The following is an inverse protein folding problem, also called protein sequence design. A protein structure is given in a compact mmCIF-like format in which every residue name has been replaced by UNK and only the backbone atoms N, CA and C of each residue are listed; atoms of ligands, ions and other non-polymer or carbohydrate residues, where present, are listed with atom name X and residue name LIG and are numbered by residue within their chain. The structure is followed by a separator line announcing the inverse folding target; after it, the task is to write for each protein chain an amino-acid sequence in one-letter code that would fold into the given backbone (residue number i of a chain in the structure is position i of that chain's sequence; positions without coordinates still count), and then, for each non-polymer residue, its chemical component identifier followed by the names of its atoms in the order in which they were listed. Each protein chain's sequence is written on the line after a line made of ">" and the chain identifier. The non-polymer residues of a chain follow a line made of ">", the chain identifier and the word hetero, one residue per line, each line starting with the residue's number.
data_IF_716886966892
#
_entry.id   IF_716886966892
#
_cell.length_a   1.000
_cell.length_b   1.000
_cell.length_c   1.000
_cell.angle_alpha   90.00
_cell.angle_beta   90.00
_cell.angle_gamma   90.00
#
_symmetry.space_group_name_H-M   'P 1'
#
loop_
_entity.id
_entity.type
_entity.pdbx_description
1 polymer ?
#
# COMPACT_ATOMS: atom_id res chain seq x y z
N UNK A 1 11.54 3.56 16.03
CA UNK A 1 10.65 4.26 15.32
C UNK A 1 10.06 3.29 14.68
N UNK A 2 8.79 3.72 13.85
CA UNK A 2 7.64 3.37 13.42
C UNK A 2 7.95 3.02 11.85
N UNK A 3 8.10 2.15 11.11
CA UNK A 3 8.38 2.50 9.88
C UNK A 3 7.42 1.53 8.71
N UNK A 4 6.23 3.00 8.18
CA UNK A 4 5.06 2.32 7.22
C UNK A 4 5.71 2.23 5.79
N UNK A 5 5.48 1.18 5.46
CA UNK A 5 6.17 0.47 4.35
C UNK A 5 4.64 0.60 2.88
N UNK A 6 4.62 0.84 1.93
CA UNK A 6 3.94 0.72 0.95
C UNK A 6 4.31 -0.21 0.13
N UNK A 7 3.42 -1.26 -0.63
CA UNK A 7 3.87 -2.39 -1.55
C UNK A 7 4.06 -2.35 -2.41
N UNK A 8 3.08 -1.57 -3.62
CA UNK A 8 3.31 -1.89 -5.21
C UNK A 8 4.07 -0.39 -5.53
N UNK A 9 5.37 -0.94 -5.94
CA UNK A 9 6.78 0.04 -6.39
C UNK A 9 7.12 0.03 -4.93
N UNK A 10 7.07 -0.49 -4.06
CA UNK A 10 8.11 -0.06 -2.93
C UNK A 10 8.18 -0.99 -2.55
N UNK A 11 7.85 -1.91 -1.84
CA UNK A 11 8.12 -3.53 -1.48
C UNK A 11 8.11 -4.74 -2.52
N UNK A 12 7.11 -4.45 -3.53
CA UNK A 12 7.02 -5.52 -5.19
C UNK A 12 6.84 -4.53 -6.04
N UNK A 13 7.51 -4.75 -7.15
CA UNK A 13 7.92 -4.37 -8.36
C UNK A 13 6.90 -5.14 -9.53
N UNK A 14 6.18 -4.61 -10.56
CA UNK A 14 5.21 -5.31 -11.33
C UNK A 14 4.35 -6.53 -10.95
N UNK A 15 3.84 -6.23 -9.76
CA UNK A 15 3.41 -6.73 -9.01
C UNK A 15 1.83 -6.96 -9.09
N UNK A 16 1.26 -5.86 -10.03
CA UNK A 16 -0.43 -5.68 -9.77
C UNK A 16 -1.03 -5.70 -10.58
N UNK A 17 -0.85 -6.52 -11.79
CA UNK A 17 -1.66 -7.27 -12.82
C UNK A 17 -2.60 -7.80 -12.24
N UNK A 18 -2.45 -9.13 -11.74
CA UNK A 18 -3.24 -10.01 -10.88
C UNK A 18 -4.53 -9.00 -9.54
N UNK A 19 -3.88 -8.19 -9.55
CA UNK A 19 -4.61 -7.82 -8.54
C UNK A 19 -5.65 -6.31 -9.16
N UNK A 20 -5.38 -5.63 -10.27
CA UNK A 20 -6.14 -5.18 -10.98
C UNK A 20 -7.18 -6.02 -12.09
N UNK A 21 -6.87 -7.58 -12.17
CA UNK A 21 -7.51 -8.23 -12.92
C UNK A 21 -8.82 -8.76 -11.59
N UNK A 22 -8.57 -8.88 -10.57
CA UNK A 22 -9.10 -9.39 -9.55
C UNK A 22 -10.08 -8.05 -8.87
N UNK A 23 -10.04 -7.07 -9.25
CA UNK A 23 -10.91 -5.52 -8.87
C UNK A 23 -11.87 -5.43 -10.17
N UNK A 24 -11.42 -5.86 -11.23
CA UNK A 24 -12.13 -6.00 -12.62
C UNK A 24 -12.98 -7.03 -12.28
N UNK A 25 -13.01 -8.31 -12.49
CA UNK A 25 -13.63 -9.55 -11.95
C UNK A 25 -14.96 -9.22 -11.01
N UNK A 26 -14.31 -8.41 -9.94
CA UNK A 26 -15.16 -8.13 -8.88
C UNK A 26 -16.56 -6.68 -9.27
N UNK A 27 -16.21 -6.05 -10.08
CA UNK A 27 -16.95 -5.24 -11.02
C UNK A 27 -18.03 -5.68 -11.40
N UNK A 28 -17.26 -6.89 -12.43
CA UNK A 28 -18.34 -8.12 -13.49
C UNK A 28 -19.49 -8.24 -12.33
N UNK A 29 -18.98 -9.27 -11.48
CA UNK A 29 -19.48 -9.90 -10.71
C UNK A 29 -20.70 -9.26 -9.49
N UNK A 30 -20.55 -8.17 -9.50
CA UNK A 30 -21.21 -7.24 -8.16
C UNK A 30 -22.25 -6.55 -9.04
N UNK A 31 -21.58 -5.65 -10.14
CA UNK A 31 -22.49 -4.41 -10.70
C UNK A 31 -22.53 -5.29 -12.33
N UNK A 32 -22.08 -6.36 -12.77
CA UNK A 32 -22.21 -6.33 -14.29
C UNK A 32 -21.55 -5.94 -15.48
N UNK A 33 -21.04 -5.20 -15.05
CA UNK A 33 -19.77 -3.57 -15.45
C UNK A 33 -18.31 -4.64 -16.16
N UNK A 34 -18.41 -5.05 -17.36
CA UNK A 34 -17.87 -6.11 -18.26
C UNK A 34 -16.56 -5.13 -18.53
N UNK A 35 -16.27 -4.06 -19.27
CA UNK A 35 -15.31 -3.51 -19.64
C UNK A 35 -15.05 -2.35 -18.82
N UNK A 36 -14.92 -2.12 -17.65
CA UNK A 36 -14.66 -0.82 -16.93
C UNK A 36 -13.22 -0.23 -17.61
N UNK A 37 -13.24 1.11 -17.47
CA UNK A 37 -12.19 2.06 -17.99
C UNK A 37 -11.04 1.37 -17.84
N UNK A 38 -9.86 1.35 -18.48
CA UNK A 38 -8.56 1.50 -18.33
C UNK A 38 -7.99 2.89 -17.95
N UNK A 39 -7.68 2.68 -16.45
CA UNK A 39 -6.81 4.17 -16.14
C UNK A 39 -5.30 3.56 -16.48
N UNK A 40 -4.86 4.82 -16.97
CA UNK A 40 -3.09 4.00 -16.79
C UNK A 40 -2.39 4.32 -15.31
N UNK A 41 -1.65 3.14 -15.29
CA UNK A 41 -0.89 2.72 -13.68
C UNK A 41 -0.44 4.02 -13.10
N UNK A 42 -0.03 4.68 -13.59
CA UNK A 42 0.39 5.87 -12.52
C UNK A 42 -0.80 6.96 -12.35
N UNK A 43 -1.64 6.86 -12.88
CA UNK A 43 -3.36 7.71 -12.22
C UNK A 43 -4.10 6.99 -11.35
N UNK A 44 -3.97 5.76 -11.13
CA UNK A 44 -4.38 4.69 -10.02
C UNK A 44 -3.52 4.51 -8.77
N UNK A 45 -1.70 4.87 -9.40
CA UNK A 45 -1.02 4.15 -8.12
C UNK A 45 -1.15 4.93 -6.92
N UNK A 46 -0.60 4.51 -5.83
CA UNK A 46 -1.51 5.40 -4.17
C UNK A 46 -2.52 5.29 -4.02
N UNK A 47 -3.66 4.92 -5.04
CA UNK A 47 -4.95 5.32 -4.55
C UNK A 47 -5.18 3.85 -3.81
N UNK A 48 -6.17 3.88 -3.15
CA UNK A 48 -6.53 2.58 -2.16
C UNK A 48 -7.74 1.85 -3.33
N UNK A 49 -7.95 0.77 -2.96
CA UNK A 49 -8.66 -0.24 -3.35
C UNK A 49 -10.56 0.50 -3.64
N UNK A 50 -10.23 0.15 -2.60
CA UNK A 50 -11.93 1.65 -2.86
C UNK A 50 -12.38 2.83 -3.18
N UNK A 51 -10.81 3.29 -3.13
CA UNK A 51 -10.96 4.77 -4.59
C UNK A 51 -10.86 4.45 -5.65
N UNK A 52 -10.02 3.11 -5.60
CA UNK A 52 -10.05 2.91 -7.54
C UNK A 52 -11.59 2.62 -8.35
N UNK A 53 -12.11 1.37 -7.02
CA UNK A 53 -13.54 0.88 -7.19
C UNK A 53 -15.02 2.24 -7.51
N UNK A 54 -14.59 2.80 -6.80
CA UNK A 54 -16.00 3.54 -6.74
C UNK A 54 -15.20 4.72 -7.96
N UNK A 55 -13.96 5.23 -8.66
CA UNK A 55 -13.75 6.23 -9.45
C UNK A 55 -14.09 4.97 -11.01
N UNK A 56 -13.94 3.76 -10.65
CA UNK A 56 -14.57 2.68 -12.02
C UNK A 56 -16.02 2.56 -12.30
N UNK A 57 -16.48 2.57 -11.24
CA UNK A 57 -18.25 2.34 -10.94
C UNK A 57 -18.96 3.79 -11.21
N UNK A 58 -18.34 4.63 -11.10
CA UNK A 58 -18.91 6.41 -11.29
C UNK A 58 -18.82 6.32 -12.69
N UNK A 59 -17.90 6.02 -13.48
CA UNK A 59 -17.08 5.98 -14.69
C UNK A 59 -18.04 4.87 -15.51
N UNK A 60 -18.77 3.87 -14.74
CA UNK A 60 -19.54 2.78 -15.36
C UNK A 60 -20.91 3.42 -15.48
N UNK A 61 -21.48 4.78 -14.89
CA UNK A 61 -22.60 5.39 -14.68
C UNK A 61 -23.32 4.97 -13.26
N UNK A 62 -22.72 3.89 -12.50
CA UNK A 62 -23.17 3.13 -11.48
C UNK A 62 -23.34 4.74 -9.82
N UNK A 63 -24.68 4.62 -9.54
CA UNK A 63 -25.05 5.40 -8.72
C UNK A 63 -24.28 5.59 -7.22
N UNK A 64 -24.15 6.82 -7.00
CA UNK A 64 -23.35 6.55 -5.39
C UNK A 64 -23.80 5.50 -4.23
N UNK A 65 -25.21 5.95 -4.56
CA UNK A 65 -25.77 5.36 -3.61
C UNK A 65 -25.57 3.73 -3.85
N UNK A 66 -25.65 3.04 -5.00
CA UNK A 66 -25.46 1.75 -5.23
C UNK A 66 -23.74 1.28 -4.86
N UNK A 67 -22.99 2.19 -4.94
CA UNK A 67 -21.76 1.71 -4.48
C UNK A 67 -21.49 1.98 -3.31
N UNK A 68 -22.09 2.62 -2.55
CA UNK A 68 -22.10 2.56 -1.13
C UNK A 68 -22.64 1.35 -0.50
N UNK A 69 -23.91 0.93 -0.99
CA UNK A 69 -24.17 -0.62 -0.45
C UNK A 69 -23.54 -1.43 -0.76
N UNK A 70 -22.72 -1.14 -1.80
CA UNK A 70 -22.39 -2.63 -2.52
C UNK A 70 -20.30 -2.71 -1.71
N UNK A 71 -20.01 -1.75 -1.41
CA UNK A 71 -18.42 -1.72 -1.36
C UNK A 71 -17.93 -2.94 -0.88
N UNK A 72 -18.55 -3.43 0.23
CA UNK A 72 -18.12 -4.68 0.99
C UNK A 72 -18.62 -5.77 0.22
N UNK A 73 -19.48 -6.28 -0.85
CA UNK A 73 -19.62 -7.12 -1.84
C UNK A 73 -18.33 -7.30 -2.99
N UNK A 74 -17.93 -6.06 -2.91
CA UNK A 74 -16.83 -6.25 -4.15
C UNK A 74 -15.66 -6.31 -3.26
N UNK A 75 -15.07 -5.62 -2.19
CA UNK A 75 -14.09 -5.95 -1.58
C UNK A 75 -13.81 -7.42 -0.83
N UNK A 76 -14.87 -8.64 -0.93
CA UNK A 76 -15.21 -9.58 -0.88
C UNK A 76 -14.59 -10.59 -1.85
N UNK A 77 -15.18 -9.91 -3.18
CA UNK A 77 -15.54 -10.44 -4.76
C UNK A 77 -14.25 -10.38 -5.04
N UNK A 78 -13.03 -9.00 -5.07
CA UNK A 78 -12.17 -9.16 -5.18
C UNK A 78 -10.87 -9.80 -4.85
N UNK A 79 -11.14 -9.96 -3.56
CA UNK A 79 -10.19 -11.13 -2.65
C UNK A 79 -10.31 -12.20 -2.94
N UNK A 80 -11.43 -12.97 -3.33
CA UNK A 80 -11.87 -14.25 -3.54
C UNK A 80 -11.31 -14.16 -5.25
N UNK A 81 -11.11 -13.70 -6.35
CA UNK A 81 -10.86 -12.79 -7.07
C UNK A 81 -9.32 -13.50 -7.29
N UNK A 82 -8.60 -12.22 -6.18
CA UNK A 82 -7.55 -12.15 -6.37
C UNK A 82 -6.77 -13.78 -5.42
N UNK A 83 -7.21 -14.42 -4.66
CA UNK A 83 -6.85 -15.96 -4.19
C UNK A 83 -6.66 -16.56 -4.93
N UNK A 84 -7.27 -16.27 -6.42
CA UNK A 84 -7.50 -17.75 -7.71
C UNK A 84 -6.44 -16.86 -8.58
N UNK A 85 -6.01 -15.43 -8.74
CA UNK A 85 -5.47 -15.10 -9.49
C UNK A 85 -3.96 -14.79 -9.23
N UNK A 86 -3.82 -14.37 -8.42
CA UNK A 86 -2.64 -14.59 -7.81
C UNK A 86 -1.29 -15.60 -8.10
N UNK A 87 -0.38 -15.20 -8.84
CA UNK A 87 0.81 -15.89 -8.53
C UNK A 87 1.50 -16.84 -7.44
N UNK A 88 1.56 -17.74 -7.33
CA UNK A 88 2.33 -18.71 -6.04
C UNK A 88 3.73 -18.17 -5.71
N UNK A 89 4.20 -18.03 -6.21
CA UNK A 89 5.55 -17.14 -5.85
C UNK A 89 5.46 -15.87 -6.69
N UNK A 90 5.85 -14.45 -5.66
CA UNK A 90 6.41 -13.24 -5.81
C UNK A 90 7.45 -12.74 -5.50
N UNK A 91 8.40 -13.48 -5.27
CA UNK A 91 9.72 -13.46 -4.82
C UNK A 91 11.15 -12.71 -5.80
N UNK A 92 10.78 -13.30 -7.15
CA UNK A 92 11.60 -12.47 -8.08
C UNK A 92 10.82 -10.83 -8.42
N UNK A 93 9.83 -10.69 -7.74
CA UNK A 93 8.78 -9.56 -7.80
C UNK A 93 9.08 -8.40 -6.62
N UNK A 94 10.27 -8.88 -5.39
CA UNK A 94 10.80 -8.34 -4.38
C UNK A 94 11.36 -7.04 -4.97
N UNK A 95 11.38 -5.70 -4.50
CA UNK A 95 12.65 -5.08 -4.75
C UNK A 95 13.99 -5.36 -4.13
N UNK A 96 14.63 -5.19 -5.36
CA UNK A 96 15.80 -5.59 -5.07
C UNK A 96 17.25 -5.08 -3.58
N UNK A 97 17.37 -5.33 -2.29
CA UNK A 97 17.84 -5.47 -1.49
C UNK A 97 16.45 -5.15 -0.14
N UNK A 98 15.16 -4.92 -0.50
CA UNK A 98 14.44 -4.87 0.62
C UNK A 98 14.39 -5.99 1.74
N UNK A 99 14.41 -6.80 0.98
CA UNK A 99 14.61 -8.39 2.07
C UNK A 99 15.52 -8.29 3.01
N UNK A 100 16.81 -7.63 2.94
CA UNK A 100 17.96 -7.67 3.61
C UNK A 100 17.84 -6.04 4.68
N UNK A 101 17.24 -5.51 3.73
CA UNK A 101 16.64 -4.41 4.44
C UNK A 101 15.69 -4.41 5.68
N UNK A 102 14.89 -5.38 5.71
CA UNK A 102 13.67 -5.54 6.33
C UNK A 102 14.10 -6.27 7.28
N UNK A 103 15.52 -7.72 7.09
CA UNK A 103 15.74 -8.24 8.44
C UNK A 103 16.36 -7.33 9.03
N UNK A 104 17.50 -6.42 8.81
CA UNK A 104 18.09 -5.51 9.87
C UNK A 104 17.12 -4.44 10.52
N UNK A 105 16.30 -3.95 9.93
CA UNK A 105 15.04 -3.04 10.77
C UNK A 105 14.53 -3.77 11.57
N UNK A 106 14.12 -5.17 11.34
CA UNK A 106 13.45 -6.10 12.31
C UNK A 106 13.92 -6.70 13.61
N UNK A 107 15.34 -6.84 13.15
CA UNK A 107 16.33 -6.68 14.45
C UNK A 107 16.96 -5.73 15.23
N UNK A 108 16.19 -4.53 14.98
CA UNK A 108 16.43 -3.79 15.59
C UNK A 108 15.23 -3.44 16.79
N UNK A 109 15.80 -3.67 18.08
CA UNK A 109 14.80 -3.50 19.30
C UNK A 109 13.78 -2.16 19.22
N UNK A 110 14.55 -0.62 18.35
CA UNK A 110 13.64 0.58 18.62
C UNK A 110 12.74 0.69 17.35
N UNK A 111 12.78 -0.52 16.54
CA UNK A 111 11.97 -0.22 14.88
C UNK A 111 11.14 -1.23 15.41
N UNK A 112 9.49 -0.36 14.65
CA UNK A 112 8.23 -1.92 14.60
C UNK A 112 8.11 -1.25 13.02
N UNK A 113 7.82 -2.31 12.02
CA UNK A 113 7.40 -2.54 10.68
C UNK A 113 6.39 -2.89 10.77
N UNK A 114 5.47 -1.90 9.89
CA UNK A 114 3.79 -1.96 9.70
C UNK A 114 3.59 -1.55 7.92
N UNK A 115 2.38 -1.52 7.31
CA UNK A 115 2.25 -1.46 6.41
C UNK A 115 1.27 0.08 6.33
N UNK A 116 1.30 0.83 5.21
CA UNK A 116 0.52 1.66 4.85
C UNK A 116 0.32 1.44 3.56
N UNK A 117 -0.89 1.08 3.06
CA UNK A 117 -0.93 0.52 1.45
C UNK A 117 -2.66 0.75 1.06
N UNK A 118 -2.54 1.04 0.04
CA UNK A 118 -4.11 0.91 -0.71
C UNK A 118 -4.65 -0.56 -0.48
N UNK A 119 -3.85 -1.11 -0.86
CA UNK A 119 -4.77 -2.05 -1.13
C UNK A 119 -5.46 -2.89 -0.19
N UNK A 120 -6.64 -3.78 0.14
CA UNK A 120 -7.53 -4.30 0.49
C UNK A 120 -6.39 -4.92 1.88
N UNK A 121 -6.76 -5.54 2.97
CA UNK A 121 -5.66 -6.28 3.45
C UNK A 121 -5.60 -7.67 3.11
N UNK A 122 -6.50 -8.67 2.74
CA UNK A 122 -6.34 -9.48 2.45
C UNK A 122 -5.58 -9.95 1.26
N UNK A 123 -5.63 -8.75 0.41
CA UNK A 123 -5.00 -8.97 -0.67
C UNK A 123 -3.37 -8.26 -0.89
N UNK A 124 -3.31 -7.92 0.31
CA UNK A 124 -1.90 -6.80 1.07
C UNK A 124 -0.75 -8.36 1.53
N UNK A 125 -1.73 -9.19 2.59
CA UNK A 125 -1.71 -9.99 2.80
C UNK A 125 -0.59 -11.44 2.32
N UNK A 126 -2.20 -12.08 1.53
CA UNK A 126 -1.40 -12.28 0.15
C UNK A 126 -0.37 -12.41 -0.89
N UNK A 127 -0.52 -11.18 -1.09
CA UNK A 127 0.91 -10.41 -1.82
C UNK A 127 2.08 -10.50 -0.92
N UNK A 128 2.54 -10.32 0.56
CA UNK A 128 3.61 -10.51 0.98
C UNK A 128 3.84 -11.69 1.79
N UNK A 129 2.86 -12.51 1.41
CA UNK A 129 3.11 -14.11 1.79
C UNK A 129 3.30 -14.70 0.31
N UNK A 130 3.26 -14.55 -0.43
CA UNK A 130 3.50 -15.06 -1.83
C UNK A 130 5.43 -14.35 -1.67
N UNK A 131 5.55 -13.18 -1.59
CA UNK A 131 6.83 -12.50 -1.59
C UNK A 131 7.92 -13.25 -0.56
N UNK A 132 7.17 -13.96 0.57
CA UNK A 132 8.23 -14.34 1.20
C UNK A 132 8.62 -13.01 2.36
N UNK A 133 7.26 -11.75 2.24
CA UNK A 133 8.06 -10.90 3.37
C UNK A 133 6.86 -11.01 4.58
N UNK A 134 6.15 -11.62 5.10
CA UNK A 134 4.19 -11.92 5.85
C UNK A 134 5.09 -11.29 7.07
N UNK A 135 6.93 -12.49 7.23
CA UNK A 135 7.04 -12.43 8.58
C UNK A 135 7.52 -11.47 9.08
N UNK A 136 7.64 -9.86 8.27
CA UNK A 136 8.59 -8.45 8.98
C UNK A 136 7.11 -7.64 9.49
N UNK A 137 6.03 -8.28 8.93
CA UNK A 137 4.27 -7.38 8.93
C UNK A 137 3.59 -7.98 10.10
N UNK A 138 3.31 -7.66 11.40
CA UNK A 138 2.58 -8.22 12.23
C UNK A 138 1.11 -8.37 11.54
N UNK A 139 -0.02 -9.33 11.48
CA UNK A 139 -1.63 -9.14 11.20
C UNK A 139 -1.86 -8.31 12.14
N UNK A 140 -2.73 -7.52 11.91
CA UNK A 140 -3.83 -6.15 12.54
C UNK A 140 -2.94 -5.12 12.61
N UNK A 141 -1.50 -5.21 12.50
CA UNK A 141 -0.98 -3.72 12.34
C UNK A 141 -0.83 -2.71 11.18
N UNK A 142 -0.54 -1.53 10.85
CA UNK A 142 -0.90 -0.87 9.82
C UNK A 142 -1.86 -0.18 9.56
N UNK A 143 -1.82 0.24 8.44
CA UNK A 143 -3.62 0.77 7.46
C UNK A 143 -3.25 0.63 6.53
N UNK A 144 -4.74 -0.11 5.70
CA UNK A 144 -4.97 -0.79 4.46
C UNK A 144 -6.15 -0.21 4.00
N UNK A 145 -6.33 -0.18 2.70
CA UNK A 145 -7.74 0.41 2.20
C UNK A 145 -8.64 0.00 2.52
N UNK A 146 -8.78 -1.53 3.09
CA UNK A 146 -10.07 -1.89 3.96
C UNK A 146 -10.41 -1.20 5.24
N UNK A 147 -9.70 -0.25 5.43
CA UNK A 147 -9.55 1.01 7.21
C UNK A 147 -10.47 1.49 6.42
N UNK A 148 -9.90 2.37 5.58
CA UNK A 148 -10.51 3.78 5.18
C UNK A 148 -10.17 3.78 3.34
N UNK A 149 -11.56 4.45 2.79
CA UNK A 149 -11.53 4.57 1.47
C UNK A 149 -10.14 5.90 0.94
N UNK A 150 -10.24 6.42 1.96
CA UNK A 150 -9.09 8.14 1.77
C UNK A 150 -7.58 7.86 2.24
N UNK A 151 -6.78 7.48 1.46
CA UNK A 151 -5.28 7.26 2.28
C UNK A 151 -4.82 8.20 3.01
N UNK A 152 -4.90 8.87 3.02
CA UNK A 152 -5.11 10.29 4.32
C UNK A 152 -5.00 10.27 5.40
N UNK A 153 -6.40 8.87 5.47
CA UNK A 153 -6.16 8.46 7.44
C UNK A 153 -5.39 7.04 7.38
N UNK A 154 -4.76 6.45 6.45
CA UNK A 154 -4.09 5.28 6.78
C UNK A 154 -3.34 4.94 7.94
N UNK A 155 -2.15 6.30 7.67
CA UNK A 155 -0.96 6.77 9.15
C UNK A 155 -1.52 6.39 10.15
N UNK A 156 -2.73 7.37 10.14
CA UNK A 156 -3.06 7.68 11.87
C UNK A 156 -3.77 6.34 12.11
N UNK A 157 -4.51 5.80 11.80
CA UNK A 157 -4.86 4.60 11.97
C UNK A 157 -3.57 3.13 12.67
N UNK A 158 -2.56 3.36 11.31
CA UNK A 158 -1.23 2.39 11.84
C UNK A 158 -0.61 2.94 12.87
N UNK A 159 -0.43 4.11 13.18
CA UNK A 159 0.05 4.63 14.28
C UNK A 159 -0.99 4.46 15.85
N UNK A 160 -2.34 4.43 15.67
CA UNK A 160 -3.33 3.91 16.83
C UNK A 160 -3.22 2.16 17.28
N UNK A 161 -2.80 1.38 15.91
CA UNK A 161 -2.57 0.19 16.19
C UNK A 161 -1.14 -0.41 16.80
N UNK A 162 -0.18 0.46 16.24
CA UNK A 162 0.90 0.65 16.85
C UNK A 162 1.28 0.86 18.50
N UNK A 163 0.41 2.00 18.77
CA UNK A 163 1.08 2.41 20.49
C UNK A 163 -0.16 2.03 21.18
N UNK A 164 -0.90 1.41 20.87
CA UNK A 164 -2.04 0.76 21.82
C UNK A 164 -2.91 1.55 22.15
N UNK A 165 -2.98 1.93 23.45
CA UNK A 165 -3.56 2.84 24.39
C UNK A 165 -3.30 4.55 23.95
N UNK A 166 -2.03 4.55 23.68
CA UNK A 166 -1.64 6.05 22.47
C UNK A 166 -1.00 5.73 21.74
N UNK A 167 -1.42 6.55 20.32
CA UNK A 167 -0.88 6.58 19.25
C UNK A 167 0.75 6.37 19.07
N UNK A 168 0.83 5.95 18.16
CA UNK A 168 2.63 5.80 18.42
C UNK A 168 3.09 7.72 18.02
N UNK A 169 4.01 8.02 18.68
CA UNK A 169 4.29 9.24 18.11
C UNK A 169 5.19 10.06 16.39
N UNK A 170 4.56 10.59 16.22
CA UNK A 170 4.70 11.42 14.64
C UNK A 170 5.72 11.46 14.79
N UNK A 171 6.15 12.27 15.43
CA UNK A 171 8.51 12.44 15.32
C UNK A 171 8.93 11.24 15.25
N UNK A 172 8.38 10.05 15.96
CA UNK A 172 8.89 8.44 15.58
C UNK A 172 8.37 7.72 14.44
N UNK A 173 7.43 8.43 13.66
CA UNK A 173 6.46 7.60 12.54
C UNK A 173 7.11 8.08 11.03
N UNK A 174 7.50 7.32 10.19
CA UNK A 174 7.93 7.27 9.02
C UNK A 174 7.16 6.74 8.16
N UNK A 175 6.36 7.34 6.90
CA UNK A 175 6.24 6.27 5.73
C UNK A 175 7.12 6.32 4.40
N UNK A 176 6.47 5.42 4.01
CA UNK A 176 7.88 4.50 2.43
C UNK A 176 7.19 4.13 1.96
N UNK A 177 7.20 5.16 0.68
CA UNK A 177 6.52 5.08 -0.81
C UNK A 177 7.06 5.31 -2.00
N UNK A 178 6.46 5.03 -3.50
CA UNK A 178 6.91 5.13 -4.28
C UNK A 178 6.27 6.49 -4.94
N UNK A 179 5.34 6.95 -4.15
CA UNK A 179 4.53 7.58 -4.79
C UNK A 179 4.18 9.50 -4.15
N UNK A 180 3.53 10.04 -5.01
CA UNK A 180 3.02 11.45 -4.79
C UNK A 180 2.15 11.04 -3.21
N UNK A 181 1.71 10.11 -3.64
CA UNK A 181 0.11 10.13 -2.42
C UNK A 181 0.32 9.17 -1.37
N UNK A 182 1.90 8.77 -1.51
CA UNK A 182 2.27 8.29 -0.20
C UNK A 182 2.93 9.61 0.73
N UNK A 183 3.73 10.64 -0.18
CA UNK A 183 4.34 12.00 0.53
C UNK A 183 3.24 12.87 1.06
N UNK A 184 1.95 12.77 0.49
CA UNK A 184 0.53 13.88 0.51
C UNK A 184 0.03 12.93 1.68
N UNK A 185 -0.07 11.33 1.77
CA UNK A 185 -0.99 10.71 3.07
C UNK A 185 0.04 11.17 3.86
N UNK A 186 1.62 11.19 4.35
CA UNK A 186 2.14 11.27 5.21
C UNK A 186 2.02 12.90 5.60
N UNK A 187 1.94 13.80 5.13
CA UNK A 187 1.97 14.87 5.19
C UNK A 187 0.31 15.56 6.15
N UNK A 188 -0.97 14.59 5.74
CA UNK A 188 -2.03 14.73 5.83
C UNK A 188 -2.26 14.09 7.79
N UNK A 189 -1.19 13.42 8.27
CA UNK A 189 -1.02 12.89 9.65
C UNK A 189 -0.27 13.47 10.23
N UNK A 190 0.99 14.23 9.55
CA UNK A 190 2.18 15.05 9.92
C UNK A 190 3.45 14.32 10.18
N UNK A 191 3.93 13.44 9.40
CA UNK A 191 4.42 12.26 9.68
C UNK A 191 5.64 12.52 8.44
N UNK A 192 6.98 11.78 9.05
CA UNK A 192 7.86 12.12 8.08
C UNK A 192 7.34 10.84 6.66
N UNK A 193 7.86 11.31 5.68
CA UNK A 193 7.97 10.28 4.24
C UNK A 193 9.47 10.36 3.71
N UNK A 194 9.87 9.17 3.15
CA UNK A 194 11.08 8.62 2.40
C UNK A 194 10.64 8.40 0.81
N UNK A 195 10.74 9.31 0.30
CA UNK A 195 10.35 8.69 -1.03
C UNK A 195 11.39 7.19 -1.84
N UNK A 196 10.60 5.99 -1.93
CA UNK A 196 11.25 5.34 -2.81
C UNK A 196 11.51 4.93 -4.21
N UNK A 197 12.01 5.71 -5.35
CA UNK A 197 12.25 6.01 -6.94
C UNK A 197 12.37 4.55 -7.75
N UNK A 198 11.30 3.58 -6.60
CA UNK A 198 11.04 2.21 -8.00
C UNK A 198 10.03 1.42 -7.97
N UNK A 199 9.33 2.24 -8.00
CA UNK A 199 7.98 2.61 -8.95
C UNK A 199 7.29 3.47 -9.94
N UNK A 200 6.21 4.15 -10.54
CA UNK A 200 6.19 4.18 -11.92
C UNK A 200 6.61 5.57 -11.66
N UNK A 201 6.90 6.45 -10.68
CA UNK A 201 7.19 8.09 -10.27
C UNK A 201 8.79 8.33 -10.27
N UNK A 202 9.62 9.02 -11.01
CA UNK A 202 11.07 9.30 -10.97
C UNK A 202 11.26 10.22 -9.56
N UNK A 203 12.70 10.39 -9.29
CA UNK A 203 12.89 10.72 -7.72
C UNK A 203 12.95 12.10 -8.16
N UNK A 204 12.74 12.96 -9.17
CA UNK A 204 12.32 14.72 -8.94
C UNK A 204 10.79 14.52 -8.82
N UNK A 205 10.13 13.92 -9.50
CA UNK A 205 8.52 13.61 -8.97
C UNK A 205 7.55 13.41 -7.28
N UNK A 206 9.08 12.50 -6.54
CA UNK A 206 8.78 12.33 -5.03
C UNK A 206 10.05 13.32 -4.47
N UNK A 207 10.32 14.45 -4.81
CA UNK A 207 11.21 15.57 -4.01
C UNK A 207 10.34 17.02 -2.84
N UNK A 208 9.27 16.41 -2.95
CA UNK A 208 8.18 16.44 -1.57
C UNK A 208 8.65 15.91 -0.20
N UNK A 209 8.97 14.64 -0.74
CA UNK A 209 9.34 14.01 0.59
C UNK A 209 10.47 14.79 1.35
N UNK A 210 11.09 13.98 2.25
CA UNK A 210 12.07 14.76 3.56
C UNK A 210 13.26 14.19 3.01
N UNK A 211 13.37 12.93 1.85
CA UNK A 211 14.41 12.58 1.33
C UNK A 211 14.16 11.31 0.34
N UNK A 212 14.74 11.32 -0.65
CA UNK A 212 14.39 10.25 -1.53
C UNK A 212 15.77 9.66 -1.94
N UNK A 213 15.41 7.97 -2.07
CA UNK A 213 16.13 6.89 -2.47
C UNK A 213 16.01 6.84 -3.58
N UNK A 214 17.22 5.79 -4.24
CA UNK A 214 16.85 5.30 -5.66
C UNK A 214 16.79 3.62 -5.27
N UNK A 215 16.97 3.03 -4.37
CA UNK A 215 17.10 1.81 -3.99
C UNK A 215 16.92 1.93 -2.60
N UNK A 216 17.18 0.43 -2.11
CA UNK A 216 16.87 0.10 -0.52
C UNK A 216 18.59 0.09 0.00
N UNK A 217 19.54 -0.19 -0.28
CA UNK A 217 20.67 0.48 -0.12
C UNK A 217 20.97 1.94 0.71
N UNK A 218 20.52 3.18 0.09
CA UNK A 218 20.23 4.36 0.45
C UNK A 218 19.15 4.85 1.10
N UNK A 219 18.06 4.16 0.86
CA UNK A 219 16.92 3.78 2.22
C UNK A 219 17.32 3.36 3.36
N UNK A 220 18.22 2.37 3.22
CA UNK A 220 18.83 2.18 4.91
C UNK A 220 19.89 2.98 5.49
N UNK A 221 20.76 3.84 4.60
CA UNK A 221 21.58 4.84 4.97
C UNK A 221 20.64 6.04 5.47
N UNK A 222 19.56 6.54 5.22
CA UNK A 222 18.26 7.41 5.48
C UNK A 222 17.62 7.15 6.69
N UNK A 223 17.47 5.70 7.15
CA UNK A 223 16.59 5.00 8.15
C UNK A 223 18.40 5.29 8.92
N UNK A 224 19.19 4.71 9.44
CA UNK A 224 19.98 4.56 9.60
C UNK A 224 20.48 5.68 10.44
N UNK A 225 20.54 7.38 10.03
CA UNK A 225 20.74 8.40 9.98
C UNK A 225 19.68 8.94 10.66
N UNK A 226 18.81 8.37 11.51
CA UNK A 226 17.52 8.52 12.05
C UNK A 226 17.26 7.69 13.70
N UNK A 227 18.69 6.66 13.77
CA UNK A 227 18.75 6.23 15.19
C UNK A 227 19.20 6.89 15.81
#
# INVERSE_FOLDING_TARGET
>A
MLALFDIDGTLLQRAADAHRDAIHEALRVVHGVRDPVRRAGHEVAGQTDPEIVRGLLTAAGVSARSIDASLDDVRIAACEAYARLVPRDLAGHVTPGIAELLERLAAREDALLALVTGNYEPIARMKLRNAGLERFFRSGQGGCGSDHEQRAELPRIARRRAGGDEPWPRRRTIVIGDTPRDIACARADGVRVFGLATGPFRAEQLREADAVAHDARELGELLDALA
#
